data_IF_626022333447
#
_entry.id   IF_626022333447
#
_cell.length_a   1.000
_cell.length_b   1.000
_cell.length_c   1.000
_cell.angle_alpha   90.00
_cell.angle_beta   90.00
_cell.angle_gamma   90.00
#
_symmetry.space_group_name_H-M   'P 1'
#
loop_
_entity.id
_entity.type
_entity.pdbx_description
1 polymer ?
#
# COMPACT_ATOMS: atom_id res chain seq x y z
N UNK A 1 3.79 21.17 -0.05
CA UNK A 1 2.62 20.24 -1.30
C UNK A 1 3.14 18.56 -1.32
N UNK A 2 4.13 18.42 -1.68
CA UNK A 2 4.74 16.76 -2.29
C UNK A 2 4.34 15.72 -0.60
N UNK A 3 4.52 16.18 0.48
CA UNK A 3 4.67 15.14 1.64
C UNK A 3 3.01 15.09 2.06
N UNK A 4 2.41 16.64 1.72
CA UNK A 4 0.86 16.44 2.02
C UNK A 4 -0.31 15.58 1.48
N UNK A 5 0.35 15.86 -0.04
CA UNK A 5 -0.46 14.69 -0.89
C UNK A 5 -0.05 13.51 -0.86
N UNK A 6 1.05 12.91 0.01
CA UNK A 6 1.12 11.75 0.39
C UNK A 6 0.22 11.54 1.73
N UNK A 7 0.01 12.39 2.66
CA UNK A 7 -0.56 12.32 3.58
C UNK A 7 -2.01 12.17 3.56
N UNK A 8 -2.81 12.83 2.89
CA UNK A 8 -3.67 12.57 2.28
C UNK A 8 -4.40 11.39 1.86
N UNK A 9 -3.17 10.44 0.89
CA UNK A 9 -3.79 9.39 0.36
C UNK A 9 -3.46 8.34 1.30
N UNK A 10 -2.79 8.55 2.06
CA UNK A 10 -2.37 7.63 3.60
C UNK A 10 -3.64 7.63 4.10
N UNK A 11 -4.63 8.56 4.52
CA UNK A 11 -5.93 8.99 5.03
C UNK A 11 -6.69 8.12 4.13
N UNK A 12 -6.62 8.23 2.98
CA UNK A 12 -7.89 7.45 2.13
C UNK A 12 -7.54 5.85 2.08
N UNK A 13 -6.78 5.93 2.09
CA UNK A 13 -5.98 4.31 2.30
C UNK A 13 -6.22 3.59 3.14
N UNK A 14 -6.18 4.31 5.08
CA UNK A 14 -7.00 3.81 6.48
C UNK A 14 -8.19 3.45 5.92
N UNK A 15 -9.01 4.78 5.32
CA UNK A 15 -9.97 4.71 6.25
C UNK A 15 -10.64 3.08 5.05
N UNK A 16 -10.05 2.78 3.80
CA UNK A 16 -10.24 2.23 2.99
C UNK A 16 -9.93 0.36 3.59
N UNK A 17 -8.71 0.66 4.16
CA UNK A 17 -8.41 -0.50 4.88
C UNK A 17 -9.30 -0.57 6.43
N UNK A 18 -9.59 0.16 6.83
CA UNK A 18 -10.56 -0.18 8.23
C UNK A 18 -12.38 -0.65 7.56
N UNK A 19 -12.66 -0.48 6.54
CA UNK A 19 -13.67 -0.88 5.63
C UNK A 19 -13.34 -2.52 5.20
N UNK A 20 -12.19 -2.44 4.74
CA UNK A 20 -11.73 -3.94 4.38
C UNK A 20 -11.51 -5.34 5.56
N UNK A 21 -10.82 -4.39 6.64
CA UNK A 21 -10.64 -5.24 7.58
C UNK A 21 -11.76 -5.67 8.07
N UNK A 22 -12.77 -4.80 8.52
CA UNK A 22 -14.11 -5.05 8.71
C UNK A 22 -15.01 -5.84 8.15
N UNK A 23 -14.99 -6.11 6.93
CA UNK A 23 -15.42 -6.79 5.97
C UNK A 23 -15.01 -8.53 6.40
N UNK A 24 -13.58 -8.76 6.43
CA UNK A 24 -13.15 -9.84 6.98
C UNK A 24 -13.36 -10.18 8.46
N UNK A 25 -13.79 -9.15 9.19
CA UNK A 25 -13.86 -9.25 10.84
C UNK A 25 -15.18 -10.04 11.33
N UNK A 26 -15.65 -11.22 10.37
CA UNK A 26 -16.44 -12.46 10.32
C UNK A 26 -16.13 -14.14 10.72
N UNK A 27 -16.84 -14.49 11.65
CA UNK A 27 -17.06 -15.80 11.60
C UNK A 27 -17.60 -16.24 10.91
N UNK A 28 -17.82 -18.03 11.03
CA UNK A 28 -19.03 -18.63 10.57
C UNK A 28 -19.01 -20.06 11.45
N UNK A 29 -20.36 -20.52 11.68
CA UNK A 29 -20.13 -22.21 12.67
C UNK A 29 -21.54 -22.39 11.79
N UNK A 30 -22.03 -22.28 10.56
CA UNK A 30 -22.98 -22.48 10.06
C UNK A 30 -23.78 -24.53 9.41
N UNK A 31 -22.66 -25.15 9.96
CA UNK A 31 -22.66 -26.54 9.49
C UNK A 31 -22.32 -26.84 8.12
N UNK A 32 -22.49 -27.63 7.37
CA UNK A 32 -21.91 -28.59 6.63
C UNK A 32 -22.38 -27.54 5.14
N UNK A 33 -23.28 -26.93 5.72
CA UNK A 33 -23.40 -26.35 4.11
C UNK A 33 -24.28 -25.14 4.44
N UNK A 34 -24.23 -24.67 5.78
CA UNK A 34 -24.55 -23.35 5.86
C UNK A 34 -26.37 -22.89 6.60
N UNK A 35 -26.88 -23.79 6.81
CA UNK A 35 -28.23 -24.30 6.87
C UNK A 35 -28.47 -24.32 8.34
N UNK A 36 -27.79 -24.55 9.36
CA UNK A 36 -27.89 -24.44 10.63
C UNK A 36 -28.61 -26.04 10.73
N UNK A 37 -28.44 -27.06 10.29
CA UNK A 37 -29.46 -28.20 10.14
C UNK A 37 -29.36 -29.34 11.51
N UNK A 38 -27.53 -29.19 11.56
CA UNK A 38 -27.14 -29.38 12.77
C UNK A 38 -26.45 -28.93 13.99
N UNK A 39 -26.91 -27.20 14.19
CA UNK A 39 -25.89 -26.52 14.96
C UNK A 39 -27.14 -25.48 15.16
N UNK A 40 -27.34 -25.04 16.27
CA UNK A 40 -28.27 -23.69 16.69
C UNK A 40 -27.23 -22.63 16.10
N UNK A 41 -28.05 -21.46 15.70
CA UNK A 41 -27.29 -20.12 15.60
C UNK A 41 -26.81 -19.31 16.66
N UNK A 42 -27.74 -20.31 18.37
CA UNK A 42 -27.18 -19.02 19.03
C UNK A 42 -25.86 -19.51 19.13
N UNK A 43 -25.06 -20.87 18.67
CA UNK A 43 -23.63 -21.02 18.78
C UNK A 43 -22.84 -20.12 18.15
N UNK A 44 -23.33 -19.85 17.19
CA UNK A 44 -22.37 -19.32 15.99
C UNK A 44 -22.10 -17.77 16.43
N UNK A 45 -23.16 -17.24 17.38
CA UNK A 45 -23.39 -15.94 17.88
C UNK A 45 -22.78 -15.79 19.21
N UNK A 46 -22.63 -16.86 19.80
CA UNK A 46 -21.55 -16.83 21.29
C UNK A 46 -20.12 -16.61 21.16
N UNK A 47 -19.81 -17.66 20.10
CA UNK A 47 -18.45 -17.55 19.49
C UNK A 47 -17.90 -16.52 19.36
N UNK A 48 -18.76 -16.01 17.91
CA UNK A 48 -18.33 -14.93 17.69
C UNK A 48 -18.68 -13.72 18.26
N UNK A 49 -19.36 -13.35 19.55
CA UNK A 49 -19.40 -12.30 20.32
C UNK A 49 -18.18 -12.55 20.88
N UNK A 50 -17.70 -13.54 21.70
CA UNK A 50 -16.13 -14.02 22.73
C UNK A 50 -15.28 -13.99 21.65
N UNK A 51 -15.18 -13.76 20.28
CA UNK A 51 -14.04 -13.54 19.71
C UNK A 51 -14.01 -12.41 19.03
N UNK A 52 -15.09 -11.19 19.06
CA UNK A 52 -14.99 -9.80 18.76
C UNK A 52 -14.86 -9.92 17.54
N UNK A 53 -15.89 -11.10 17.13
CA UNK A 53 -16.16 -11.44 14.99
C UNK A 53 -17.65 -10.59 15.19
N UNK A 54 -18.17 -10.14 13.91
CA UNK A 54 -19.38 -10.82 13.71
C UNK A 54 -20.18 -11.97 12.63
N UNK A 55 -21.23 -12.44 13.33
CA UNK A 55 -21.30 -13.73 12.41
C UNK A 55 -22.04 -13.26 11.26
N UNK A 56 -21.57 -14.48 10.26
CA UNK A 56 -22.03 -14.10 9.09
C UNK A 56 -23.50 -14.50 8.63
N UNK A 57 -24.24 -13.26 8.28
CA UNK A 57 -25.62 -13.27 8.04
C UNK A 57 -25.91 -14.44 7.48
N UNK A 58 -25.54 -14.93 6.51
CA UNK A 58 -25.99 -16.16 5.36
C UNK A 58 -24.23 -16.81 4.96
N UNK A 59 -24.29 -18.17 5.16
CA UNK A 59 -22.62 -18.54 4.75
C UNK A 59 -23.09 -19.98 4.12
N UNK A 60 -22.05 -20.49 3.18
CA UNK A 60 -22.42 -22.09 2.60
C UNK A 60 -21.63 -22.56 3.68
N UNK A 61 -21.32 -23.56 3.47
CA UNK A 61 -19.97 -24.72 3.60
C UNK A 61 -18.62 -23.52 4.20
N UNK A 62 -18.56 -22.48 4.10
CA UNK A 62 -17.65 -21.71 3.83
C UNK A 62 -17.95 -19.94 3.93
N UNK A 63 -16.86 -19.24 4.40
CA UNK A 63 -17.21 -17.43 4.68
C UNK A 63 -16.95 -17.58 2.88
N UNK A 64 -17.81 -16.04 2.61
CA UNK A 64 -17.61 -16.26 0.90
C UNK A 64 -16.41 -15.70 0.64
N UNK A 65 -15.83 -15.54 -0.66
CA UNK A 65 -14.62 -14.96 -0.53
C UNK A 65 -14.13 -13.63 -1.37
N UNK A 66 -14.77 -12.96 -1.56
CA UNK A 66 -14.98 -11.99 -2.11
C UNK A 66 -14.76 -10.67 -0.91
N UNK A 67 -15.21 -11.08 0.49
CA UNK A 67 -14.51 -10.33 1.74
C UNK A 67 -13.03 -10.44 1.74
N UNK A 68 -12.62 -11.24 1.39
CA UNK A 68 -11.23 -11.85 1.59
C UNK A 68 -10.17 -11.02 -0.21
N UNK A 69 -11.08 -10.88 -1.19
CA UNK A 69 -10.57 -10.19 -2.07
C UNK A 69 -10.21 -8.73 -2.54
N UNK A 70 -11.67 -8.56 -1.49
CA UNK A 70 -11.32 -6.72 -1.24
C UNK A 70 -10.60 -6.33 -0.23
N UNK A 71 -10.80 -6.98 0.81
CA UNK A 71 -9.13 -7.47 2.41
C UNK A 71 -7.88 -7.12 1.00
N UNK A 72 -7.17 -8.33 0.08
CA UNK A 72 -6.24 -8.38 -0.32
C UNK A 72 -5.80 -6.92 -1.09
N UNK A 73 -6.73 -6.90 -2.27
CA UNK A 73 -7.07 -5.51 -2.86
C UNK A 73 -6.82 -4.22 -1.45
N UNK A 74 -7.21 -3.84 -1.02
CA UNK A 74 -7.14 -2.65 0.25
C UNK A 74 -5.20 -2.71 0.77
N UNK A 75 -4.90 -4.13 0.45
CA UNK A 75 -3.30 -4.48 1.07
C UNK A 75 -2.65 -3.63 -0.04
N UNK A 76 -3.04 -4.37 -1.35
CA UNK A 76 -2.26 -4.17 -2.89
C UNK A 76 -2.44 -2.56 -3.03
N UNK A 77 -3.48 -2.07 -2.69
CA UNK A 77 -3.43 -0.60 -3.01
C UNK A 77 -2.58 0.49 -1.90
N UNK A 78 -2.57 -0.02 -0.63
CA UNK A 78 -1.29 0.77 0.39
C UNK A 78 -0.27 0.24 -0.25
N UNK A 79 0.44 -0.75 -0.88
CA UNK A 79 1.77 -1.13 -1.12
C UNK A 79 2.07 -0.58 -2.40
N UNK A 80 1.09 -0.74 -3.47
CA UNK A 80 1.08 0.72 -4.12
C UNK A 80 1.40 1.79 -4.34
N UNK A 81 0.70 2.49 -2.99
CA UNK A 81 1.09 3.93 -2.50
C UNK A 81 2.54 4.13 -1.91
N UNK A 82 2.40 3.39 -1.64
CA UNK A 82 4.31 3.02 -1.29
C UNK A 82 5.33 2.97 -1.95
N UNK A 83 4.86 2.29 -3.37
CA UNK A 83 5.77 2.13 -4.41
C UNK A 83 5.98 3.48 -5.17
N UNK A 84 4.32 4.49 -5.04
CA UNK A 84 4.47 5.73 -5.79
C UNK A 84 5.42 6.31 -4.91
N UNK A 85 5.45 6.60 -3.93
CA UNK A 85 6.46 7.35 -2.72
C UNK A 85 7.71 6.99 -2.74
N UNK A 86 8.25 5.54 -3.16
CA UNK A 86 9.14 5.33 -2.98
C UNK A 86 9.70 5.89 -4.59
N UNK A 87 9.14 5.28 -6.02
CA UNK A 87 9.50 5.97 -7.31
C UNK A 87 10.19 7.55 -6.78
N UNK A 88 9.61 8.58 -6.25
CA UNK A 88 9.80 9.56 -6.39
C UNK A 88 10.79 9.84 -5.60
N UNK A 89 11.15 9.33 -3.95
CA UNK A 89 12.17 9.28 -3.25
C UNK A 89 13.78 9.40 -4.74
N UNK A 90 13.34 7.78 -5.42
CA UNK A 90 14.66 7.82 -6.16
C UNK A 90 14.74 8.22 -7.60
N UNK A 91 13.38 9.03 -8.00
CA UNK A 91 13.97 10.19 -8.96
C UNK A 91 14.44 11.27 -8.38
N UNK A 92 14.17 11.28 -6.98
CA UNK A 92 14.48 13.09 -6.79
C UNK A 92 16.04 12.94 -5.88
N UNK A 93 16.47 11.94 -5.65
CA UNK A 93 17.69 10.91 -5.11
C UNK A 93 19.08 10.94 -6.66
N UNK A 94 18.14 11.02 -7.67
CA UNK A 94 19.35 10.54 -8.86
C UNK A 94 20.26 11.78 -9.06
N UNK A 95 21.47 11.26 -8.95
CA UNK A 95 22.87 12.45 -9.04
C UNK A 95 22.43 13.61 -10.10
N UNK A 96 21.93 13.75 -10.72
CA UNK A 96 21.92 15.18 -11.71
C UNK A 96 20.32 15.83 -10.55
N UNK A 97 19.59 15.59 -9.91
CA UNK A 97 18.63 16.14 -9.08
C UNK A 97 19.50 16.16 -7.93
N UNK A 98 19.24 15.14 -7.03
CA UNK A 98 19.89 15.26 -5.36
C UNK A 98 19.16 16.11 -4.53
N UNK A 99 17.83 16.48 -4.84
CA UNK A 99 17.38 17.14 -4.01
C UNK A 99 17.14 16.59 -2.16
N UNK A 100 16.99 15.29 -2.49
CA UNK A 100 16.75 14.10 -1.05
C UNK A 100 18.03 12.79 -1.41
N UNK A 101 17.73 12.32 -0.03
CA UNK A 101 18.39 11.14 -0.04
C UNK A 101 18.31 10.61 1.07
N UNK A 102 18.21 8.72 0.98
CA UNK A 102 17.98 8.41 2.17
C UNK A 102 19.03 8.18 3.27
N UNK A 103 18.63 8.33 4.25
CA UNK A 103 19.48 8.43 5.25
C UNK A 103 20.77 7.21 5.49
N UNK A 104 21.76 7.67 5.01
CA UNK A 104 22.74 6.84 5.42
C UNK A 104 24.20 7.11 6.32
N UNK A 105 23.81 6.37 7.25
CA UNK A 105 24.69 5.63 8.25
C UNK A 105 26.36 5.92 8.27
N UNK A 106 26.87 6.41 9.52
CA UNK A 106 28.17 6.41 9.63
C UNK A 106 29.09 4.59 9.49
N UNK A 107 29.53 4.43 8.30
CA UNK A 107 30.39 2.92 8.31
C UNK A 107 29.36 2.56 7.57
N UNK A 108 28.07 2.78 6.79
CA UNK A 108 27.47 1.98 5.70
C UNK A 108 28.12 1.75 4.59
N UNK A 109 28.25 1.04 3.58
CA UNK A 109 29.15 0.67 2.32
C UNK A 109 27.57 0.90 1.28
N UNK A 110 27.90 1.92 0.48
CA UNK A 110 27.14 2.06 -0.82
C UNK A 110 27.18 1.46 -1.58
N UNK A 111 28.21 0.76 -2.15
CA UNK A 111 28.97 -0.44 -2.83
C UNK A 111 30.10 -0.42 -2.25
N UNK A 112 30.64 -1.89 -2.96
CA UNK A 112 31.90 -2.22 -2.52
C UNK A 112 32.94 -1.31 -3.54
N UNK A 113 32.67 -0.90 -4.76
CA UNK A 113 33.89 -0.78 -5.07
C UNK A 113 33.75 0.58 -5.52
N UNK A 114 32.57 1.76 -5.03
CA UNK A 114 32.76 2.69 -4.98
C UNK A 114 32.39 3.89 -3.86
N UNK A 115 33.16 4.24 -3.40
CA UNK A 115 32.80 5.46 -1.49
C UNK A 115 31.78 6.36 -2.17
N UNK A 116 31.51 6.99 -3.34
CA UNK A 116 30.37 8.10 -3.57
C UNK A 116 29.29 7.51 -3.68
N UNK A 117 29.09 6.15 -3.93
CA UNK A 117 27.85 5.85 -4.13
C UNK A 117 26.70 5.93 -3.40
N UNK A 118 25.58 6.96 -3.04
CA UNK A 118 24.34 6.64 -2.74
C UNK A 118 23.18 6.54 -3.30
N UNK A 119 22.89 4.98 -3.21
CA UNK A 119 21.47 4.28 -3.52
C UNK A 119 20.50 4.69 -2.77
N UNK A 120 19.50 4.67 -3.05
CA UNK A 120 17.99 4.85 -2.73
C UNK A 120 17.38 3.15 -2.26
N UNK A 121 18.27 2.37 -2.16
CA UNK A 121 18.10 0.71 -1.71
C UNK A 121 16.80 0.20 -0.94
N UNK A 122 16.50 1.56 0.41
CA UNK A 122 14.95 0.90 0.66
C UNK A 122 13.89 0.97 -0.09
N UNK A 123 14.00 2.59 -0.79
CA UNK A 123 13.16 2.95 -2.18
C UNK A 123 13.02 1.75 -2.97
N UNK A 124 13.74 1.25 -3.52
CA UNK A 124 13.61 0.21 -4.16
C UNK A 124 13.56 -1.06 -3.94
N UNK A 125 13.73 -1.46 -2.40
CA UNK A 125 12.97 -2.65 -2.26
C UNK A 125 11.47 -2.69 -1.84
N UNK A 126 11.31 -1.23 -1.27
CA UNK A 126 9.56 -1.21 -1.47
C UNK A 126 9.01 -1.50 -2.56
N UNK A 127 9.34 -1.04 -4.15
CA UNK A 127 9.44 -0.95 -5.60
C UNK A 127 9.06 -2.36 -5.21
N UNK A 128 10.23 -3.18 -5.25
CA UNK A 128 10.18 -4.80 -5.21
C UNK A 128 8.72 -5.44 -4.72
N UNK A 129 8.74 -5.21 -3.50
CA UNK A 129 7.75 -5.56 -2.25
C UNK A 129 6.41 -5.46 -2.73
N UNK A 130 6.32 -4.35 -3.31
CA UNK A 130 4.76 -3.50 -3.95
C UNK A 130 4.14 -4.95 -4.93
N UNK A 131 5.23 -5.00 -6.18
CA UNK A 131 5.02 -5.49 -6.59
C UNK A 131 4.15 -7.51 -6.42
N UNK A 132 4.93 -7.87 -5.53
CA UNK A 132 4.77 -9.38 -5.05
C UNK A 132 3.35 -8.96 -4.47
N UNK A 133 3.31 -8.06 -3.52
CA UNK A 133 1.91 -7.80 -2.97
C UNK A 133 0.46 -7.68 -4.17
N UNK A 134 0.79 -6.78 -4.91
CA UNK A 134 -0.08 -7.05 -6.14
C UNK A 134 -0.05 -8.58 -7.12
N UNK A 135 0.90 -9.36 -6.80
CA UNK A 135 0.71 -10.51 -7.65
C UNK A 135 -0.35 -11.51 -6.48
N UNK A 136 -0.40 -11.29 -5.50
CA UNK A 136 -1.30 -12.12 -4.20
C UNK A 136 -2.51 -11.39 -4.42
N UNK A 137 -3.14 -10.05 -4.71
CA UNK A 137 -4.15 -10.05 -4.98
C UNK A 137 -5.27 -10.40 -5.85
N UNK A 138 -4.07 -10.43 -7.64
CA UNK A 138 -5.46 -11.71 -8.44
C UNK A 138 -5.62 -12.94 -7.84
N UNK A 139 -4.55 -13.74 -7.33
CA UNK A 139 -4.63 -14.96 -6.74
C UNK A 139 -5.71 -14.72 -5.82
N UNK A 140 -6.18 -13.82 -4.65
CA UNK A 140 -6.80 -13.83 -4.19
C UNK A 140 -8.41 -13.35 -4.76
N UNK A 141 -8.73 -12.94 -6.12
CA UNK A 141 -9.99 -12.33 -6.76
C UNK A 141 -10.11 -13.69 -7.55
N UNK A 142 -9.44 -14.74 -8.24
CA UNK A 142 -9.63 -15.86 -8.50
C UNK A 142 -9.84 -16.97 -7.26
N UNK A 143 -9.83 -16.88 -6.38
CA UNK A 143 -10.36 -17.62 -5.18
C UNK A 143 -11.92 -17.18 -5.05
N UNK A 144 -12.52 -16.11 -5.21
CA UNK A 144 -13.84 -15.60 -5.71
C UNK A 144 -14.56 -17.01 -6.22
N UNK A 145 -14.64 -17.35 -7.54
CA UNK A 145 -15.54 -18.63 -8.20
C UNK A 145 -15.40 -19.58 -7.49
N UNK A 146 -15.76 -20.23 -5.99
CA UNK A 146 -16.44 -21.03 -5.48
C UNK A 146 -17.26 -22.21 -5.99
N UNK A 147 -17.02 -23.58 -6.06
CA UNK A 147 -18.21 -23.87 -6.90
C UNK A 147 -19.05 -24.36 -5.39
N UNK A 148 -20.38 -24.54 -5.85
CA UNK A 148 -21.92 -24.45 -4.91
C UNK A 148 -21.72 -24.13 -3.50
N UNK A 149 -21.54 -24.87 -2.52
CA UNK A 149 -21.21 -24.74 -1.19
C UNK A 149 -20.16 -24.41 -0.65
N UNK A 150 -19.28 -25.36 -1.27
CA UNK A 150 -17.72 -24.90 -1.51
C UNK A 150 -16.44 -25.89 -2.28
N UNK A 151 -15.72 -25.58 -3.11
CA UNK A 151 -14.53 -26.63 -3.13
C UNK A 151 -13.38 -25.76 -2.10
N UNK A 152 -12.26 -26.60 -2.32
CA UNK A 152 -11.21 -26.57 -0.98
C UNK A 152 -9.83 -25.66 -1.73
N UNK A 153 -10.15 -24.96 -3.44
CA UNK A 153 -8.88 -24.68 -3.85
C UNK A 153 -8.29 -23.21 -3.53
N UNK A 154 -9.39 -22.61 -2.58
CA UNK A 154 -8.84 -21.38 -1.82
C UNK A 154 -7.62 -21.32 -0.55
N UNK A 155 -8.33 -22.35 0.30
CA UNK A 155 -7.43 -23.23 0.84
C UNK A 155 -5.65 -23.24 1.07
N UNK A 156 -5.22 -23.36 -0.13
CA UNK A 156 -3.95 -23.87 -0.38
C UNK A 156 -3.41 -22.68 -0.27
N UNK A 157 -3.94 -21.86 -1.73
CA UNK A 157 -3.51 -20.43 -2.32
C UNK A 157 -3.37 -19.17 -0.44
N UNK A 158 -4.81 -19.31 0.17
CA UNK A 158 -4.77 -18.79 1.32
C UNK A 158 -3.28 -18.96 2.00
N UNK A 159 -2.98 -20.10 2.82
CA UNK A 159 -2.17 -20.48 3.24
C UNK A 159 -0.90 -19.80 3.03
N UNK A 160 -0.22 -19.25 1.61
CA UNK A 160 0.26 -18.76 1.19
C UNK A 160 0.81 -16.96 0.94
N UNK A 161 -0.39 -16.20 0.71
CA UNK A 161 -1.26 -15.08 0.04
C UNK A 161 -1.27 -14.42 1.15
N UNK A 162 -2.30 -14.77 2.32
CA UNK A 162 -2.73 -14.20 4.07
C UNK A 162 -1.44 -13.77 4.85
N UNK A 163 -0.33 -14.51 4.97
CA UNK A 163 0.81 -14.09 5.80
C UNK A 163 1.88 -13.61 5.12
N UNK A 164 1.88 -14.03 3.92
CA UNK A 164 3.14 -13.29 2.91
C UNK A 164 2.37 -11.89 2.67
N UNK A 165 1.28 -11.56 2.31
CA UNK A 165 0.85 -10.39 2.18
C UNK A 165 0.88 -9.18 3.31
N UNK A 166 0.23 -9.70 4.20
CA UNK A 166 0.27 -9.10 5.78
C UNK A 166 1.90 -8.77 6.34
N UNK A 167 2.58 -9.51 6.26
CA UNK A 167 4.33 -9.74 6.97
C UNK A 167 4.84 -8.78 5.76
N UNK A 168 4.80 -8.81 4.70
CA UNK A 168 5.19 -7.96 3.58
C UNK A 168 4.71 -6.54 3.95
N UNK A 169 3.19 -6.21 3.73
CA UNK A 169 2.69 -4.42 4.17
C UNK A 169 3.11 -4.20 5.06
N UNK A 170 3.38 -5.09 6.34
CA UNK A 170 3.71 -4.38 7.76
C UNK A 170 5.19 -4.21 7.89
N UNK A 171 6.22 -4.81 7.40
CA UNK A 171 7.48 -4.39 6.83
C UNK A 171 7.69 -3.46 5.87
N UNK A 172 7.07 -3.36 4.76
CA UNK A 172 6.66 -2.18 4.09
C UNK A 172 6.72 -0.53 5.00
N UNK A 173 5.31 -0.72 5.00
CA UNK A 173 5.00 0.39 6.47
C UNK A 173 5.85 0.79 7.43
N UNK A 174 6.88 0.40 8.24
CA UNK A 174 7.32 0.57 9.28
C UNK A 174 8.78 0.65 8.44
N UNK A 175 9.63 0.26 7.22
CA UNK A 175 10.61 0.44 6.62
C UNK A 175 10.78 1.78 6.19
N UNK A 176 9.27 1.79 5.44
CA UNK A 176 8.78 3.44 4.49
C UNK A 176 8.62 4.40 5.55
N UNK A 177 8.33 4.40 6.37
CA UNK A 177 7.67 5.21 7.27
C UNK A 177 9.35 6.02 8.20
N UNK A 178 10.08 4.75 8.56
CA UNK A 178 11.35 5.14 8.77
C UNK A 178 12.62 6.03 7.96
N UNK A 179 12.20 5.34 6.65
CA UNK A 179 12.86 6.13 5.50
C UNK A 179 12.38 7.64 5.73
N UNK A 180 10.96 8.04 5.32
CA UNK A 180 10.45 9.21 5.30
C UNK A 180 10.89 10.04 6.69
N UNK A 181 10.77 9.05 8.11
CA UNK A 181 11.38 10.14 8.76
C UNK A 181 12.44 10.45 9.14
N UNK A 182 13.16 9.78 8.66
CA UNK A 182 14.90 10.30 8.30
C UNK A 182 15.51 10.89 7.43
N UNK A 183 14.60 11.14 5.77
CA UNK A 183 15.24 11.19 5.00
C UNK A 183 15.67 12.78 4.78
N UNK A 184 17.03 13.02 4.07
CA UNK A 184 17.75 13.72 3.79
C UNK A 184 17.02 14.74 3.07
N UNK A 185 17.23 16.10 3.09
CA UNK A 185 16.04 16.87 2.27
C UNK A 185 17.46 18.09 2.30
N UNK A 186 17.52 18.46 0.76
CA UNK A 186 18.61 19.84 0.04
C UNK A 186 17.52 21.20 -0.53
N UNK A 187 17.31 21.49 0.55
CA UNK A 187 16.73 22.94 0.02
C UNK A 187 17.44 23.78 -0.87
N UNK A 188 18.93 23.98 -0.56
CA UNK A 188 19.75 24.45 -1.29
C UNK A 188 19.82 23.92 -2.93
N UNK A 189 19.55 22.49 -3.15
CA UNK A 189 19.83 21.94 -4.63
C UNK A 189 18.11 22.18 -4.39
N UNK A 190 17.60 21.97 -4.41
CA UNK A 190 16.01 22.47 -4.90
C UNK A 190 15.98 23.47 -5.77
N UNK A 191 16.33 24.60 -4.58
CA UNK A 191 16.85 26.05 -5.21
C UNK A 191 17.51 26.19 -6.62
N UNK A 192 18.63 25.71 -6.55
CA UNK A 192 19.26 25.66 -7.77
C UNK A 192 18.29 25.19 -8.68
N UNK A 193 18.42 23.92 -8.45
CA UNK A 193 17.35 23.05 -9.57
C UNK A 193 16.35 24.13 -10.44
N UNK A 194 15.58 24.52 -9.54
CA UNK A 194 14.95 25.69 -10.34
C UNK A 194 15.40 26.79 -11.24
N UNK A 195 16.39 27.23 -10.94
CA UNK A 195 17.38 27.94 -12.02
C UNK A 195 17.83 27.42 -13.35
N UNK A 196 17.76 26.05 -13.20
CA UNK A 196 18.15 25.15 -14.73
C UNK A 196 17.91 25.47 -16.20
N UNK A 197 16.47 25.82 -15.90
CA UNK A 197 15.63 26.40 -17.04
C UNK A 197 15.87 27.27 -17.45
N UNK A 198 16.92 28.11 -16.75
CA UNK A 198 17.11 29.71 -17.66
C UNK A 198 15.74 30.75 -16.99
N UNK A 199 14.63 30.04 -16.55
CA UNK A 199 13.97 30.61 -16.35
C UNK A 199 12.56 30.89 -16.58
N UNK A 200 12.54 29.75 -17.70
CA UNK A 200 11.59 29.23 -18.43
C UNK A 200 9.99 28.58 -17.60
N UNK A 201 10.30 28.53 -16.30
CA UNK A 201 9.24 27.99 -15.40
C UNK A 201 8.49 29.68 -15.32
N UNK A 202 8.74 30.76 -15.33
CA UNK A 202 7.89 32.08 -15.16
C UNK A 202 6.80 32.41 -16.43
N UNK A 203 7.77 31.62 -17.71
CA UNK A 203 6.89 32.23 -18.81
C UNK A 203 5.33 32.47 -18.70
N UNK A 204 4.42 31.31 -18.25
CA UNK A 204 3.21 31.81 -18.11
C UNK A 204 2.57 32.85 -17.09
N UNK A 205 3.76 33.35 -16.38
CA UNK A 205 3.30 34.44 -15.58
C UNK A 205 3.75 35.64 -16.22
N UNK A 206 4.61 35.59 -16.81
CA UNK A 206 5.09 36.79 -17.83
C UNK A 206 3.74 37.13 -18.84
N UNK A 207 3.40 35.75 -19.61
CA UNK A 207 2.42 36.48 -20.41
C UNK A 207 0.90 36.51 -19.69
N UNK A 208 0.87 35.82 -18.86
CA UNK A 208 -0.59 36.28 -18.43
C UNK A 208 -0.53 37.76 -17.83
N UNK A 209 0.52 38.50 -17.07
CA UNK A 209 0.96 39.56 -16.54
C UNK A 209 0.92 40.75 -17.95
N UNK A 210 1.33 40.22 -18.77
CA UNK A 210 1.50 40.96 -20.25
C UNK A 210 -0.20 41.53 -20.91
N UNK A 211 -1.31 40.15 -20.87
CA UNK A 211 -2.18 40.19 -20.94
C UNK A 211 -3.37 40.99 -20.17
N UNK A 212 -2.95 41.00 -18.87
CA UNK A 212 -3.96 41.74 -18.34
C UNK A 212 -3.22 43.34 -18.30
N UNK A 213 -2.05 43.66 -18.89
CA UNK A 213 -1.45 44.83 -19.11
C UNK A 213 -1.78 45.73 -20.56
N UNK A 214 -1.56 45.27 -21.40
CA UNK A 214 -1.85 45.77 -22.69
C UNK A 214 -3.36 45.37 -23.49
N UNK A 215 -4.52 44.48 -22.26
CA UNK A 215 -5.58 44.81 -23.25
C UNK A 215 -6.67 44.46 -22.43
N UNK A 216 -7.95 45.33 -22.27
CA UNK A 216 -8.94 45.25 -21.34
C UNK A 216 -9.31 44.48 -20.87
#
# INVERSE_FOLDING_TARGET
MKLALWYEEMKRNLERFKHAAEGVRVGKLSGAVGTFANIDPAIEEFVCKKLGLQAAPISTQTLQRDRHAEYMGALALIATSIEKFAVEIRGLQKSETREVEEFFAKGQKGSSAMPHKRNPIGSENMTGLARVVRGHMLTAYENVPLWHERDISHSSAERIILPDATIALNYMLNRFGNIVKNLTVFPENMKRNMTRTYGLIYSQRVLLTLINKDGT
#
